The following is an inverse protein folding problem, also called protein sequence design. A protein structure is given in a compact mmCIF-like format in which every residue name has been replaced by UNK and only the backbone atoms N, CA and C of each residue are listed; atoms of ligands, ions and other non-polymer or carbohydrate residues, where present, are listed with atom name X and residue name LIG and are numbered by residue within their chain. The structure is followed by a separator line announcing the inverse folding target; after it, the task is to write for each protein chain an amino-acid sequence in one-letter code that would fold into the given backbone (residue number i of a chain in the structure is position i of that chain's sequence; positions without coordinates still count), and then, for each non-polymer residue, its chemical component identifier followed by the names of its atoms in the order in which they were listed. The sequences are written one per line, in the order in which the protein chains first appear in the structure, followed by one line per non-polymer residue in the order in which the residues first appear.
data_IF_040386070405
#
_entry.id   IF_040386070405
#
_cell.length_a   1.000
_cell.length_b   1.000
_cell.length_c   1.000
_cell.angle_alpha   90.00
_cell.angle_beta   90.00
_cell.angle_gamma   90.00
#
_symmetry.space_group_name_H-M   'P 1'
#
loop_
_entity.id
_entity.type
_entity.pdbx_description
1 polymer ?
#
# COMPACT_ATOMS: atom_id res chain seq x y z
N UNK A 1 50.42 43.56 -39.24
CA UNK A 1 49.69 42.08 -38.98
C UNK A 1 50.19 41.72 -37.55
N UNK A 2 50.09 41.67 -35.96
CA UNK A 2 50.44 41.05 -35.16
C UNK A 2 49.28 41.01 -33.75
N UNK A 3 49.01 40.13 -33.42
CA UNK A 3 48.62 38.91 -32.49
C UNK A 3 47.75 39.48 -31.61
N UNK A 4 46.50 39.41 -30.90
CA UNK A 4 46.44 39.78 -29.49
C UNK A 4 46.47 38.41 -28.94
N UNK A 5 47.04 38.84 -27.71
CA UNK A 5 47.01 37.76 -26.10
C UNK A 5 45.43 37.25 -25.76
N UNK A 6 45.63 35.94 -25.76
CA UNK A 6 44.21 35.72 -24.71
C UNK A 6 45.17 35.40 -23.42
N UNK A 7 44.88 36.11 -22.45
CA UNK A 7 44.99 35.83 -21.30
C UNK A 7 44.03 34.83 -20.62
N UNK A 8 45.02 33.88 -20.36
CA UNK A 8 44.23 32.48 -19.71
C UNK A 8 44.00 32.61 -18.46
N UNK A 9 42.90 32.71 -18.03
CA UNK A 9 42.78 32.17 -16.83
C UNK A 9 42.81 31.31 -15.81
N UNK A 10 44.01 31.25 -15.39
CA UNK A 10 44.44 30.19 -14.23
C UNK A 10 43.75 30.26 -12.78
N UNK A 11 43.12 29.35 -12.71
CA UNK A 11 42.18 29.26 -11.93
C UNK A 11 42.71 28.63 -10.65
N UNK A 12 43.64 28.99 -9.88
CA UNK A 12 44.42 27.86 -8.69
C UNK A 12 43.59 27.39 -7.40
N UNK A 13 43.17 26.58 -7.78
CA UNK A 13 42.13 25.57 -6.84
C UNK A 13 42.52 25.50 -5.13
N UNK A 14 42.54 26.25 -3.93
CA UNK A 14 43.23 25.56 -3.19
C UNK A 14 42.84 23.97 -2.85
N UNK A 15 43.94 23.16 -2.24
CA UNK A 15 43.78 21.86 -2.07
C UNK A 15 42.57 21.53 -1.06
N UNK A 16 42.39 22.58 -0.11
CA UNK A 16 41.60 22.00 1.11
C UNK A 16 40.01 22.45 0.23
N UNK A 17 39.69 23.36 -0.76
CA UNK A 17 38.55 23.84 -1.08
C UNK A 17 37.48 22.32 -2.04
N UNK A 18 38.67 21.86 -2.50
CA UNK A 18 38.78 20.65 -3.51
C UNK A 18 38.52 19.22 -2.61
N UNK A 19 39.26 19.25 -1.34
CA UNK A 19 38.55 18.47 0.02
C UNK A 19 36.87 18.44 0.19
N UNK A 20 37.00 19.78 0.54
CA UNK A 20 35.28 20.29 0.81
C UNK A 20 34.68 20.55 -0.54
N UNK A 21 34.91 20.22 -1.55
CA UNK A 21 34.16 20.20 -3.03
C UNK A 21 33.66 18.15 -3.18
N UNK A 22 34.64 17.82 -2.57
CA UNK A 22 34.67 16.32 -2.26
C UNK A 22 33.64 15.71 -1.49
N UNK A 23 33.79 16.20 -0.27
CA UNK A 23 32.86 15.68 0.57
C UNK A 23 31.31 16.15 0.60
N UNK A 24 30.53 17.56 -0.38
CA UNK A 24 30.24 18.14 -0.78
C UNK A 24 28.82 17.45 -1.57
N UNK A 25 29.69 16.40 -2.29
CA UNK A 25 29.38 15.00 -3.58
C UNK A 25 29.37 13.69 -2.57
N UNK A 26 29.41 13.82 -1.51
CA UNK A 26 29.18 12.46 -0.83
C UNK A 26 27.56 12.49 -0.38
N UNK A 27 27.61 13.61 0.17
CA UNK A 27 26.07 13.70 0.73
C UNK A 27 24.59 13.43 -0.39
N UNK A 28 24.98 13.64 -1.66
CA UNK A 28 24.08 13.71 -2.93
C UNK A 28 23.32 12.30 -3.00
N UNK A 29 24.31 10.93 -2.84
CA UNK A 29 24.16 9.59 -2.87
C UNK A 29 22.99 8.71 -1.93
N UNK A 30 22.71 9.01 -0.64
CA UNK A 30 21.89 8.60 0.18
C UNK A 30 20.32 8.76 0.05
N UNK A 31 19.82 9.27 -1.11
CA UNK A 31 18.13 9.46 -1.28
C UNK A 31 17.51 9.52 -2.13
N UNK A 32 17.94 8.77 -3.18
CA UNK A 32 17.18 8.94 -4.34
C UNK A 32 16.64 7.25 -4.72
N UNK A 33 15.67 7.34 -4.05
CA UNK A 33 14.65 5.91 -4.47
C UNK A 33 13.39 7.08 -4.95
N UNK A 34 13.13 8.41 -5.49
CA UNK A 34 12.49 9.10 -6.02
C UNK A 34 12.24 9.25 -7.41
N UNK A 35 13.19 8.55 -8.15
CA UNK A 35 13.59 8.57 -9.69
C UNK A 35 14.05 7.07 -10.05
N UNK A 36 13.96 6.30 -9.57
CA UNK A 36 13.90 5.02 -10.37
C UNK A 36 12.77 4.83 -11.06
N UNK A 37 12.86 4.47 -12.52
CA UNK A 37 12.14 3.45 -13.14
C UNK A 37 10.33 3.26 -12.89
N UNK A 38 9.56 4.39 -12.92
CA UNK A 38 7.57 3.91 -12.47
C UNK A 38 7.44 3.54 -11.37
N UNK A 39 7.85 3.96 -10.24
CA UNK A 39 7.64 3.82 -8.77
C UNK A 39 7.14 4.72 -8.60
N UNK A 40 6.03 4.79 -7.89
CA UNK A 40 4.95 5.86 -7.43
C UNK A 40 4.69 5.20 -5.74
N UNK A 41 4.37 6.42 -5.15
CA UNK A 41 3.90 5.95 -3.64
C UNK A 41 2.55 5.73 -3.78
N UNK A 42 1.98 4.73 -3.18
CA UNK A 42 1.09 4.17 -3.35
C UNK A 42 0.06 5.32 -2.46
N UNK A 43 0.23 5.84 -1.47
CA UNK A 43 -0.49 7.10 -0.97
C UNK A 43 -1.29 8.48 -2.18
N UNK A 44 -0.10 8.95 -2.97
CA UNK A 44 -0.77 9.16 -4.16
C UNK A 44 -1.60 8.58 -5.27
N UNK A 45 -1.57 7.38 -4.80
CA UNK A 45 -2.48 6.81 -6.33
C UNK A 45 -4.49 7.15 -5.53
N UNK A 46 -5.02 6.71 -6.37
CA UNK A 46 -6.39 6.94 -6.70
C UNK A 46 -7.11 5.82 -5.47
N UNK A 47 -7.01 6.20 -4.33
CA UNK A 47 -7.52 4.73 -3.40
C UNK A 47 -9.23 5.50 -2.59
N UNK A 48 -9.92 4.43 -3.20
CA UNK A 48 -11.35 5.04 -2.15
C UNK A 48 -11.25 4.60 -1.16
N UNK A 49 -11.34 4.87 -0.06
CA UNK A 49 -11.31 4.04 1.32
C UNK A 49 -12.79 5.04 2.18
N UNK A 50 -13.87 3.71 2.47
CA UNK A 50 -14.55 4.01 3.05
C UNK A 50 -14.75 3.54 4.87
N UNK A 51 -15.53 4.34 5.99
CA UNK A 51 -15.47 3.79 7.12
C UNK A 51 -16.93 2.93 7.61
N UNK A 52 -17.44 1.95 7.76
CA UNK A 52 -18.59 1.34 8.25
C UNK A 52 -18.71 1.32 9.50
N UNK A 53 -19.55 2.15 9.86
CA UNK A 53 -19.96 2.58 11.00
C UNK A 53 -21.09 2.19 11.85
N UNK A 54 -22.30 1.98 10.42
CA UNK A 54 -23.54 1.58 11.34
C UNK A 54 -23.57 0.97 9.71
N UNK A 55 -25.29 0.07 9.90
CA UNK A 55 -25.49 -0.43 8.83
C UNK A 55 -25.94 0.85 7.29
N UNK A 56 -25.43 0.36 6.36
CA UNK A 56 -25.51 1.44 5.25
C UNK A 56 -24.99 0.44 3.33
N UNK A 57 -25.66 1.08 2.84
CA UNK A 57 -25.19 0.86 1.54
C UNK A 57 -24.10 1.69 0.32
N UNK A 58 -23.18 1.18 0.10
CA UNK A 58 -22.28 1.92 -0.55
C UNK A 58 -22.45 1.65 -1.98
N UNK A 59 -22.33 2.01 -3.03
CA UNK A 59 -21.78 2.21 -4.41
C UNK A 59 -20.90 2.37 -5.17
N UNK A 60 -19.82 1.59 -5.74
CA UNK A 60 -18.44 2.06 -6.39
C UNK A 60 -18.88 1.58 -7.62
N UNK A 61 -19.31 2.08 -8.83
CA UNK A 61 -19.20 2.02 -9.86
C UNK A 61 -20.80 1.02 -9.94
N UNK A 62 -20.20 -0.06 -10.93
CA UNK A 62 -21.19 -1.22 -11.29
C UNK A 62 -21.03 -2.27 -9.89
N UNK A 63 -20.63 -2.11 -8.40
CA UNK A 63 -20.66 -2.70 -7.65
C UNK A 63 -21.42 -2.43 -6.47
N UNK A 64 -22.16 -2.80 -5.79
CA UNK A 64 -23.04 -2.52 -4.16
C UNK A 64 -22.72 -3.21 -3.07
N UNK A 65 -22.25 -2.63 -2.23
CA UNK A 65 -21.67 -3.35 -0.68
C UNK A 65 -23.10 -2.77 -0.14
N UNK A 66 -24.01 -3.88 1.19
CA UNK A 66 -24.98 -3.43 1.63
C UNK A 66 -24.59 -3.97 2.97
N UNK A 67 -23.70 -2.90 4.01
CA UNK A 67 -23.34 -3.48 5.13
C UNK A 67 -24.36 -3.77 6.39
N UNK A 68 -24.43 -4.18 6.92
CA UNK A 68 -25.09 -4.88 8.11
C UNK A 68 -24.44 -4.30 9.29
N UNK A 69 -24.51 -3.49 10.24
CA UNK A 69 -23.60 -3.41 11.24
C UNK A 69 -24.50 -4.18 12.32
N UNK A 70 -23.60 -4.43 13.49
CA UNK A 70 -24.07 -5.03 14.88
C UNK A 70 -23.07 -4.33 16.09
N UNK A 71 -23.76 -3.96 16.78
CA UNK A 71 -22.87 -3.24 18.17
C UNK A 71 -22.51 -4.27 19.16
N UNK A 72 -22.93 -5.67 19.33
CA UNK A 72 -22.62 -6.42 19.61
C UNK A 72 -22.34 -7.91 18.70
N UNK A 73 -21.92 -7.04 18.27
CA UNK A 73 -21.24 -8.70 17.12
C UNK A 73 -20.13 -9.41 17.69
N UNK A 74 -19.23 -9.31 18.30
CA UNK A 74 -18.41 -10.30 19.14
C UNK A 74 -18.04 -9.88 20.25
N UNK A 75 -17.29 -10.83 21.61
CA UNK A 75 -16.95 -10.37 22.85
C UNK A 75 -15.67 -10.78 22.84
N UNK A 76 -14.69 -10.03 23.50
CA UNK A 76 -13.12 -10.40 23.89
C UNK A 76 -13.42 -10.06 25.61
N UNK A 77 -12.79 -10.72 26.52
CA UNK A 77 -12.54 -10.42 28.10
C UNK A 77 -11.70 -9.46 28.57
N UNK A 78 -11.41 -8.39 27.82
CA UNK A 78 -10.34 -7.25 27.70
C UNK A 78 -11.60 -6.03 27.36
N UNK A 79 -12.07 -6.23 26.28
CA UNK A 79 -12.92 -4.92 26.14
C UNK A 79 -14.61 -5.43 26.12
N UNK A 80 -15.25 -6.23 26.30
CA UNK A 80 -16.54 -6.73 26.57
C UNK A 80 -17.32 -6.97 25.33
N UNK A 81 -18.41 -6.54 25.01
CA UNK A 81 -18.84 -7.00 22.96
C UNK A 81 -18.60 -5.41 22.76
N UNK A 82 -18.39 -5.96 21.66
CA UNK A 82 -17.59 -4.97 20.87
C UNK A 82 -18.58 -4.91 18.95
N UNK A 83 -18.43 -4.07 18.36
CA UNK A 83 -19.23 -4.14 17.06
C UNK A 83 -18.81 -5.11 15.77
N UNK A 84 -19.42 -4.69 14.67
CA UNK A 84 -18.40 -4.94 13.42
C UNK A 84 -19.73 -4.91 12.24
N UNK A 85 -19.42 -5.28 11.30
CA UNK A 85 -20.61 -5.82 10.15
C UNK A 85 -20.51 -7.29 10.43
N UNK A 86 -21.88 -7.82 10.61
CA UNK A 86 -22.42 -9.37 10.74
C UNK A 86 -22.14 -10.26 9.44
N UNK A 87 -22.96 -8.90 8.30
CA UNK A 87 -22.99 -9.21 7.02
C UNK A 87 -22.91 -7.96 5.91
N UNK A 88 -21.81 -7.88 4.97
CA UNK A 88 -21.58 -7.62 3.98
C UNK A 88 -21.72 -8.01 2.59
N UNK A 89 -22.57 -7.68 2.19
CA UNK A 89 -23.43 -8.30 0.87
C UNK A 89 -23.57 -7.48 -0.17
N UNK A 90 -22.26 -8.34 -1.52
CA UNK A 90 -22.21 -7.84 -2.57
C UNK A 90 -22.95 -7.98 -3.54
N UNK A 91 -23.31 -6.95 -4.37
CA UNK A 91 -23.82 -7.30 -5.79
C UNK A 91 -22.94 -6.51 -7.40
N UNK A 92 -22.68 -7.23 -8.00
CA UNK A 92 -22.26 -6.90 -9.33
C UNK A 92 -23.29 -6.77 -10.37
N UNK A 93 -23.34 -5.44 -11.19
CA UNK A 93 -24.43 -4.78 -11.87
C UNK A 93 -26.18 -5.87 -11.58
N UNK A 94 -26.54 -5.27 -10.63
CA UNK A 94 -27.86 -5.13 -9.83
C UNK A 94 -27.66 -7.37 -9.83
N UNK A 95 -26.64 -7.93 -9.47
CA UNK A 95 -26.53 -9.41 -9.24
C UNK A 95 -25.91 -9.88 -8.26
N UNK A 96 -26.97 -10.14 -7.12
CA UNK A 96 -26.12 -10.73 -6.21
C UNK A 96 -24.32 -11.70 -6.39
N UNK A 97 -23.96 -11.34 -5.74
CA UNK A 97 -22.65 -11.97 -5.99
C UNK A 97 -22.35 -13.04 -4.10
N UNK A 98 -22.09 -12.75 -3.43
CA UNK A 98 -21.96 -13.04 -2.17
C UNK A 98 -22.03 -12.50 -1.30
N UNK A 99 -22.18 -12.95 0.23
CA UNK A 99 -21.96 -12.40 1.60
C UNK A 99 -20.86 -12.71 2.55
N UNK A 100 -20.27 -11.70 2.65
CA UNK A 100 -18.62 -11.64 3.53
C UNK A 100 -19.18 -11.89 5.12
N UNK A 101 -19.01 -12.41 6.06
CA UNK A 101 -19.83 -12.70 7.12
C UNK A 101 -19.09 -12.61 8.29
N UNK A 102 -19.65 -11.79 9.46
CA UNK A 102 -18.69 -11.74 11.04
C UNK A 102 -17.64 -11.00 10.50
N UNK A 103 -17.37 -10.22 9.83
CA UNK A 103 -16.33 -8.78 10.02
C UNK A 103 -16.17 -8.07 10.91
N UNK A 104 -15.14 -8.50 11.65
CA UNK A 104 -15.16 -7.74 13.67
C UNK A 104 -14.77 -6.30 13.40
N UNK A 105 -14.46 -6.02 14.43
CA UNK A 105 -14.00 -4.55 14.68
C UNK A 105 -13.36 -5.13 16.00
N UNK A 106 -12.08 -5.94 15.63
CA UNK A 106 -10.99 -6.60 16.03
C UNK A 106 -10.54 -5.23 17.42
N UNK A 107 -10.27 -4.01 17.34
CA UNK A 107 -9.53 -2.88 18.00
C UNK A 107 -10.51 -2.46 18.37
N UNK A 108 -11.66 -2.57 17.93
CA UNK A 108 -13.02 -2.16 18.66
C UNK A 108 -13.26 -0.35 19.07
N UNK A 109 -12.57 0.19 17.55
CA UNK A 109 -12.46 1.57 17.06
C UNK A 109 -14.28 2.41 16.61
N UNK A 110 -15.13 1.03 16.77
CA UNK A 110 -16.45 1.73 15.99
C UNK A 110 -16.52 1.88 14.74
N UNK A 111 -15.80 1.37 14.10
CA UNK A 111 -15.55 1.74 12.42
C UNK A 111 -14.94 0.31 11.67
N UNK A 112 -15.33 -0.09 10.68
CA UNK A 112 -14.23 -0.64 9.80
C UNK A 112 -13.99 -0.36 8.97
N UNK A 113 -12.84 -0.04 8.33
CA UNK A 113 -12.27 0.75 7.07
C UNK A 113 -12.26 -0.68 5.90
N UNK A 114 -12.78 0.05 4.65
CA UNK A 114 -12.47 -0.96 3.69
C UNK A 114 -12.33 0.02 2.80
N UNK A 115 -11.00 -0.32 1.99
CA UNK A 115 -10.19 0.41 1.05
C UNK A 115 -10.41 -0.13 -0.38
N UNK A 116 -10.74 0.26 -1.53
CA UNK A 116 -10.91 0.04 -2.68
C UNK A 116 -10.14 0.28 -3.87
N UNK A 117 -9.47 -0.70 -4.37
CA UNK A 117 -8.26 -0.17 -5.25
C UNK A 117 -8.06 -1.70 -6.29
N UNK A 118 -7.14 -1.41 -7.71
CA UNK A 118 -6.95 -2.31 -8.34
C UNK A 118 -5.57 -3.46 -7.86
N UNK A 119 -5.58 -3.52 -6.82
CA UNK A 119 -3.87 -3.69 -6.23
C UNK A 119 -3.28 -5.38 -6.73
N UNK A 120 -3.93 -6.15 -7.88
CA UNK A 120 -3.44 -7.36 -8.38
C UNK A 120 -2.76 -6.74 -10.02
N UNK A 121 -3.27 -5.36 -10.32
CA UNK A 121 -2.90 -4.29 -11.22
C UNK A 121 -3.57 -5.22 -12.63
N UNK A 122 -4.56 -6.10 -12.19
CA UNK A 122 -5.29 -6.67 -13.57
C UNK A 122 -6.73 -5.82 -14.40
N UNK A 123 -6.71 -4.89 -13.87
CA UNK A 123 -7.63 -3.85 -14.18
C UNK A 123 -8.84 -3.45 -13.75
N UNK A 124 -9.30 -5.06 -12.57
CA UNK A 124 -10.47 -5.04 -12.23
C UNK A 124 -10.29 -4.34 -10.79
N UNK A 125 -11.63 -3.79 -10.41
CA UNK A 125 -11.76 -3.00 -8.46
C UNK A 125 -11.47 -4.29 -7.77
N UNK A 126 -10.49 -4.16 -7.02
CA UNK A 126 -10.48 -5.09 -6.09
C UNK A 126 -10.59 -4.43 -4.08
N UNK A 127 -11.26 -5.06 -3.32
CA UNK A 127 -10.84 -4.30 -1.99
C UNK A 127 -10.16 -5.00 -0.89
N UNK A 128 -9.67 -4.19 -0.35
CA UNK A 128 -9.25 -4.87 1.30
C UNK A 128 -10.42 -4.37 2.71
N UNK A 129 -10.03 -4.73 3.72
CA UNK A 129 -10.73 -4.91 4.76
C UNK A 129 -9.52 -4.53 5.77
N UNK A 130 -9.37 -3.52 6.75
CA UNK A 130 -8.63 -3.46 7.33
C UNK A 130 -8.93 -3.81 9.20
N UNK A 131 -8.43 -5.39 9.59
CA UNK A 131 -9.30 -5.66 10.15
C UNK A 131 -8.61 -5.33 11.82
N UNK A 132 -6.61 -5.08 12.27
CA UNK A 132 -5.98 -4.72 13.15
C UNK A 132 -4.94 -3.79 12.86
N UNK A 133 -4.32 -3.27 13.66
CA UNK A 133 -3.44 -2.52 12.95
C UNK A 133 -2.66 -2.28 13.95
N UNK A 134 -1.61 -3.62 14.51
CA UNK A 134 -0.52 -3.87 15.02
C UNK A 134 1.08 -2.69 14.65
N UNK A 135 1.79 -3.62 14.81
CA UNK A 135 3.03 -2.77 14.24
C UNK A 135 3.18 -3.05 12.79
N UNK A 136 2.38 -4.11 12.24
CA UNK A 136 1.92 -4.39 10.70
C UNK A 136 0.30 -4.39 10.47
N UNK A 137 0.20 -3.94 9.69
CA UNK A 137 -1.51 -4.32 9.94
C UNK A 137 -2.31 -5.39 9.11
N UNK A 138 -2.95 -5.94 9.47
CA UNK A 138 -3.57 -7.11 8.71
C UNK A 138 -4.93 -6.56 7.65
N UNK A 139 -4.55 -6.74 6.83
CA UNK A 139 -5.29 -6.49 5.48
C UNK A 139 -6.32 -7.94 5.23
N UNK A 140 -7.16 -8.16 4.87
CA UNK A 140 -7.90 -9.06 3.91
C UNK A 140 -7.90 -8.29 3.16
N UNK A 141 -7.36 -8.80 1.95
CA UNK A 141 -7.73 -8.37 0.63
C UNK A 141 -8.36 -9.63 -0.23
N UNK A 142 -9.45 -9.01 -1.12
CA UNK A 142 -10.58 -9.67 -1.70
C UNK A 142 -10.29 -9.49 -3.44
N UNK A 143 -9.71 -10.09 -4.27
CA UNK A 143 -9.99 -9.72 -5.39
C UNK A 143 -10.64 -10.53 -6.48
N UNK A 144 -11.49 -9.72 -7.14
CA UNK A 144 -12.82 -9.94 -8.62
C UNK A 144 -11.86 -10.81 -9.42
N UNK A 145 -12.33 -11.93 -9.72
CA UNK A 145 -12.43 -13.19 -10.29
C UNK A 145 -13.44 -12.90 -11.32
N UNK A 146 -13.14 -12.46 -12.25
CA UNK A 146 -14.41 -12.38 -13.82
C UNK A 146 -14.64 -13.72 -13.78
N UNK A 147 -14.30 -14.57 -13.57
CA UNK A 147 -14.47 -16.07 -14.19
C UNK A 147 -15.65 -16.47 -13.32
N UNK A 148 -15.43 -16.14 -12.32
CA UNK A 148 -16.86 -16.94 -11.28
C UNK A 148 -17.76 -15.75 -10.93
N UNK A 149 -17.29 -14.25 -11.03
CA UNK A 149 -17.97 -13.05 -11.08
C UNK A 149 -17.73 -13.02 -9.01
N UNK A 150 -17.13 -13.54 -8.92
CA UNK A 150 -17.08 -13.71 -7.43
C UNK A 150 -15.62 -12.45 -7.12
N UNK A 151 -15.58 -12.53 -5.33
CA UNK A 151 -14.40 -11.83 -4.65
C UNK A 151 -13.58 -12.81 -4.08
N UNK A 152 -12.76 -13.56 -4.29
CA UNK A 152 -11.67 -14.35 -4.17
C UNK A 152 -10.72 -14.02 -2.77
N UNK A 153 -11.42 -14.06 -1.13
CA UNK A 153 -10.13 -13.89 -0.13
C UNK A 153 -8.63 -14.45 -0.51
N UNK A 154 -7.71 -13.47 0.01
CA UNK A 154 -5.92 -13.64 -0.71
C UNK A 154 -5.29 -13.81 0.52
N UNK A 155 -5.42 -15.07 1.31
CA UNK A 155 -4.95 -14.83 2.90
C UNK A 155 -3.00 -14.43 2.65
N UNK A 156 -2.58 -15.09 1.05
CA UNK A 156 -1.11 -14.59 1.22
C UNK A 156 -0.83 -13.03 1.40
N UNK A 157 -1.64 -12.51 1.22
CA UNK A 157 -1.96 -10.53 1.09
C UNK A 157 -1.98 -10.21 2.49
N UNK A 158 -2.34 -11.23 3.41
CA UNK A 158 -2.85 -10.25 4.43
C UNK A 158 -1.91 -9.42 5.60
N UNK A 159 -0.99 -9.51 5.18
CA UNK A 159 0.28 -8.72 5.59
C UNK A 159 1.02 -7.73 4.73
N UNK A 160 0.26 -8.11 3.52
CA UNK A 160 1.24 -6.82 2.47
C UNK A 160 0.69 -5.26 2.45
N UNK A 161 1.13 -4.66 3.48
CA UNK A 161 1.30 -3.03 3.50
C UNK A 161 1.90 -1.95 2.07
N UNK A 162 0.89 -1.38 1.25
CA UNK A 162 2.38 -0.92 0.18
C UNK A 162 2.40 0.08 0.38
N UNK A 163 3.78 0.23 0.46
CA UNK A 163 4.27 1.84 0.44
C UNK A 163 4.28 1.96 -1.09
N UNK A 164 5.00 1.35 -1.86
CA UNK A 164 5.00 1.65 -3.55
C UNK A 164 5.18 0.96 -4.36
N UNK A 165 4.04 1.19 -5.54
CA UNK A 165 4.02 0.41 -7.09
C UNK A 165 4.58 0.85 -8.01
N UNK A 166 4.86 -0.34 -8.93
CA UNK A 166 5.39 0.06 -10.24
C UNK A 166 4.10 -0.83 -10.77
N UNK A 167 3.04 0.11 -11.54
CA UNK A 167 2.25 -0.70 -12.51
C UNK A 167 2.78 -1.22 -13.73
N UNK A 168 3.70 -0.84 -14.30
CA UNK A 168 3.87 -1.29 -15.31
C UNK A 168 4.94 -2.80 -15.61
N UNK A 169 5.26 -3.05 -14.23
CA UNK A 169 6.02 -4.36 -14.01
C UNK A 169 5.11 -5.28 -12.92
N UNK A 170 3.84 -4.85 -12.58
CA UNK A 170 3.14 -5.56 -11.82
C UNK A 170 4.32 -5.65 -9.95
N UNK A 171 4.82 -4.35 -9.58
CA UNK A 171 5.65 -4.92 -8.74
C UNK A 171 4.84 -4.07 -7.54
N UNK A 172 5.36 -4.79 -5.79
CA UNK A 172 5.33 -4.05 -4.61
C UNK A 172 6.22 -3.56 -4.32
N UNK A 173 6.38 -2.48 -3.62
CA UNK A 173 7.65 -2.47 -2.45
C UNK A 173 6.75 -2.18 -1.20
N UNK A 174 6.53 -2.99 -0.11
CA UNK A 174 6.16 -3.00 0.98
C UNK A 174 6.43 -1.69 1.90
N UNK A 175 5.77 -1.68 2.80
CA UNK A 175 6.13 -0.95 3.96
C UNK A 175 7.10 -1.62 4.66
N UNK A 176 8.23 -1.30 5.52
CA UNK A 176 9.28 -1.64 5.85
C UNK A 176 8.67 -2.34 7.26
N UNK A 177 9.03 -3.94 7.43
CA UNK A 177 9.00 -4.54 8.66
C UNK A 177 10.51 -4.15 9.53
N UNK A 178 10.45 -3.49 10.83
CA UNK A 178 11.30 -3.00 11.63
C UNK A 178 10.72 -1.88 12.80
N UNK A 179 11.77 -1.62 12.73
CA UNK A 179 11.86 -0.51 13.99
C UNK A 179 12.16 0.93 12.88
N UNK A 180 12.09 1.89 13.41
CA UNK A 180 12.20 3.40 12.64
C UNK A 180 14.02 3.66 12.43
N UNK A 181 14.59 3.05 13.29
CA UNK A 181 15.98 2.59 12.90
C UNK A 181 16.77 1.70 11.77
N UNK A 182 15.72 0.66 11.93
CA UNK A 182 16.01 -0.66 11.08
C UNK A 182 15.44 -1.73 10.50
N UNK A 183 15.21 -2.04 9.41
CA UNK A 183 14.20 -3.64 9.13
C UNK A 183 14.83 -3.82 7.42
N UNK A 184 13.15 -4.31 7.13
CA UNK A 184 13.35 -4.76 5.63
C UNK A 184 12.16 -4.16 5.06
N UNK A 185 12.39 -3.65 3.70
CA UNK A 185 11.05 -3.31 2.91
C UNK A 185 11.40 -5.10 1.79
N UNK A 186 10.01 -5.10 1.38
CA UNK A 186 9.80 -5.94 1.23
C UNK A 186 9.78 -5.91 -1.05
N UNK A 187 10.62 -6.42 -1.75
CA UNK A 187 9.99 -5.86 -3.25
C UNK A 187 9.78 -7.46 -3.97
N UNK A 188 8.48 -7.34 -3.94
CA UNK A 188 7.23 -8.31 -4.46
C UNK A 188 6.96 -8.05 -5.99
N UNK A 189 6.71 -8.77 -6.69
CA UNK A 189 6.04 -9.33 -8.38
C UNK A 189 4.71 -9.62 -8.06
N UNK A 190 3.63 -8.98 -8.42
CA UNK A 190 2.56 -9.90 -8.66
C UNK A 190 2.48 -10.61 -9.95
N UNK A 191 2.07 -11.94 -9.32
CA UNK A 191 1.59 -12.75 -10.95
C UNK A 191 0.60 -13.71 -10.26
N UNK A 192 -0.07 -13.55 -11.44
CA UNK A 192 -1.83 -14.65 -11.58
C UNK A 192 -2.15 -14.49 -10.13
N UNK A 193 -2.57 -12.88 -9.69
CA UNK A 193 -2.98 -12.40 -8.02
C UNK A 193 -2.22 -13.15 -6.87
N UNK A 194 -1.55 -13.52 -6.91
CA UNK A 194 -0.11 -14.02 -5.90
C UNK A 194 0.97 -13.32 -6.27
N UNK A 195 1.68 -13.25 -4.72
CA UNK A 195 2.75 -12.31 -4.74
C UNK A 195 3.91 -13.24 -4.72
N UNK A 196 5.04 -12.84 -5.12
CA UNK A 196 6.37 -13.44 -5.08
C UNK A 196 7.55 -12.55 -4.78
N UNK A 197 8.04 -12.87 -3.60
CA UNK A 197 9.44 -11.79 -3.10
C UNK A 197 10.62 -11.70 -4.52
N UNK A 198 11.14 -10.87 -5.19
CA UNK A 198 12.08 -10.39 -5.42
C UNK A 198 13.05 -10.36 -4.55
N UNK A 199 13.41 -9.83 -3.44
CA UNK A 199 14.47 -8.93 -2.81
C UNK A 199 13.96 -8.50 -1.52
N UNK A 200 14.53 -8.94 -0.35
CA UNK A 200 14.58 -7.90 0.45
C UNK A 200 15.39 -6.43 0.62
N UNK A 201 14.90 -5.40 0.82
CA UNK A 201 15.98 -4.56 0.71
C UNK A 201 16.05 -3.78 2.42
N UNK A 202 16.91 -4.20 2.75
CA UNK A 202 17.57 -3.37 4.28
C UNK A 202 17.71 -1.72 4.11
N UNK A 203 17.50 -1.49 5.46
CA UNK A 203 17.49 -0.33 5.84
C UNK A 203 17.72 -0.25 6.93
N UNK A 204 17.85 1.05 7.45
CA UNK A 204 18.80 1.47 8.74
C UNK A 204 20.44 0.80 8.98
N UNK A 205 21.35 1.07 9.69
CA UNK A 205 22.75 1.23 9.45
C UNK A 205 22.91 -0.57 10.17
#
# INVERSE_FOLDING_TARGET
MKITKLDCLVIVINKNILYLLLLFLNFSYAQNFNNINNWVLFENEDITTFKITKSETIKINNLLFEAKWNDSLSYSNNIGYYGGVSELKLSFKGKYIQTIKNIEDGIALGEIPITFYDFNMDGFLDFYIRIDCGKVCHLNYYFFDETSSTFIYKKEWDYVNIFKLNKIKKQILTEPDGTALKGDYEWLRVVDNNIKLIKLIPYGN
#
